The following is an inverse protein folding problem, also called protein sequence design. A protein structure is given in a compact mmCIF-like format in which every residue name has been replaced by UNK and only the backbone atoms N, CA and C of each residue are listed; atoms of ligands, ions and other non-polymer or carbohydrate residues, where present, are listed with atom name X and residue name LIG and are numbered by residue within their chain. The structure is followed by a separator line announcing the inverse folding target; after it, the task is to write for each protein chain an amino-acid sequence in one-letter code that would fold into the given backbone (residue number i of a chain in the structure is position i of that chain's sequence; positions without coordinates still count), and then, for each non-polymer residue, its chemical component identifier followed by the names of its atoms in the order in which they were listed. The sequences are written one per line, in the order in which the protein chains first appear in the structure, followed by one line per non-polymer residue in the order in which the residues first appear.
data_IF_236097511635
#
_entry.id   IF_236097511635
#
_cell.length_a   1.000
_cell.length_b   1.000
_cell.length_c   1.000
_cell.angle_alpha   90.00
_cell.angle_beta   90.00
_cell.angle_gamma   90.00
#
_symmetry.space_group_name_H-M   'P 1'
#
loop_
_entity.id
_entity.type
_entity.pdbx_description
1 polymer ?
#
# COMPACT_ATOMS: atom_id res chain seq x y z
N UNK A 1 62.37 -38.34 -47.80
CA UNK A 1 61.78 -37.54 -47.20
C UNK A 1 60.37 -37.72 -47.00
N UNK A 2 59.85 -37.68 -46.00
CA UNK A 2 57.97 -37.76 -45.80
C UNK A 2 57.56 -36.23 -44.79
N UNK A 3 56.90 -35.53 -45.55
CA UNK A 3 56.18 -34.59 -45.21
C UNK A 3 55.13 -35.27 -44.40
N UNK A 4 54.61 -34.51 -42.94
CA UNK A 4 54.03 -34.13 -42.21
C UNK A 4 53.21 -33.50 -42.58
N UNK A 5 51.87 -33.35 -42.52
CA UNK A 5 50.89 -32.27 -42.65
C UNK A 5 50.58 -32.44 -41.44
N UNK A 6 50.12 -31.41 -40.58
CA UNK A 6 49.43 -30.76 -39.43
C UNK A 6 48.08 -30.98 -39.68
N UNK A 7 47.45 -31.56 -38.97
CA UNK A 7 45.51 -31.39 -38.98
C UNK A 7 45.52 -30.03 -38.32
N UNK A 8 44.68 -29.54 -38.18
CA UNK A 8 44.19 -28.25 -37.73
C UNK A 8 42.90 -28.37 -36.81
N UNK A 9 43.42 -28.02 -35.47
CA UNK A 9 43.24 -28.26 -34.29
C UNK A 9 41.65 -27.48 -34.28
N UNK A 10 40.55 -27.77 -34.32
CA UNK A 10 39.47 -27.36 -34.37
C UNK A 10 38.79 -26.97 -33.20
N UNK A 11 39.11 -25.34 -32.52
CA UNK A 11 39.13 -24.54 -31.71
C UNK A 11 37.20 -25.17 -31.28
N UNK A 12 36.64 -25.73 -30.24
CA UNK A 12 35.73 -26.00 -30.00
C UNK A 12 35.27 -24.51 -29.36
N UNK A 13 34.15 -23.73 -30.55
CA UNK A 13 33.49 -22.42 -29.69
C UNK A 13 32.80 -23.35 -28.47
N UNK A 14 32.68 -22.17 -27.10
CA UNK A 14 31.93 -22.81 -25.90
C UNK A 14 30.51 -22.52 -26.64
N UNK A 15 29.54 -23.64 -26.01
CA UNK A 15 28.20 -24.14 -26.31
C UNK A 15 27.78 -22.34 -25.78
N UNK A 16 27.59 -21.63 -27.04
CA UNK A 16 26.21 -20.42 -26.51
C UNK A 16 25.45 -20.76 -25.94
N UNK A 17 25.43 -20.34 -24.41
CA UNK A 17 24.36 -20.47 -23.68
C UNK A 17 23.43 -19.13 -24.32
N UNK A 18 22.29 -19.65 -24.51
CA UNK A 18 21.36 -18.56 -24.88
C UNK A 18 21.66 -17.23 -24.02
N UNK A 19 21.29 -16.14 -24.13
CA UNK A 19 20.89 -15.38 -23.05
C UNK A 19 19.78 -14.78 -23.33
N UNK A 20 19.18 -16.29 -22.54
CA UNK A 20 17.68 -16.04 -21.97
C UNK A 20 16.81 -14.60 -22.06
N UNK A 21 16.73 -13.74 -22.45
CA UNK A 21 16.30 -12.39 -22.42
C UNK A 21 14.76 -12.48 -21.64
N UNK A 22 14.24 -11.56 -20.83
CA UNK A 22 12.56 -11.66 -20.49
C UNK A 22 11.92 -12.69 -21.10
N UNK A 23 11.02 -13.04 -20.51
CA UNK A 23 9.95 -14.03 -21.62
C UNK A 23 8.85 -13.05 -22.20
N UNK A 24 8.60 -12.71 -23.45
CA UNK A 24 7.78 -11.83 -23.85
C UNK A 24 6.26 -11.68 -22.49
N UNK A 25 6.20 -10.97 -22.29
CA UNK A 25 5.11 -10.63 -21.06
C UNK A 25 5.22 -10.39 -20.22
N UNK A 26 6.25 -10.92 -19.77
CA UNK A 26 6.57 -11.10 -18.39
C UNK A 26 6.27 -9.92 -17.58
N UNK A 27 7.48 -8.84 -18.13
CA UNK A 27 7.11 -7.52 -16.91
C UNK A 27 5.25 -7.04 -17.00
N UNK A 28 4.63 -7.20 -18.30
CA UNK A 28 3.43 -6.97 -17.77
C UNK A 28 2.73 -7.99 -17.10
N UNK A 29 2.89 -8.72 -17.10
CA UNK A 29 1.70 -10.20 -16.41
C UNK A 29 2.52 -9.86 -14.99
N UNK A 30 3.50 -9.16 -14.94
CA UNK A 30 4.30 -9.12 -13.12
C UNK A 30 3.51 -7.94 -12.72
N UNK A 31 3.65 -6.41 -13.52
CA UNK A 31 2.74 -5.51 -13.30
C UNK A 31 1.83 -5.44 -13.02
N UNK A 32 0.67 -6.65 -13.38
CA UNK A 32 -0.14 -7.08 -12.69
C UNK A 32 -0.37 -7.31 -11.74
N UNK A 33 0.49 -8.42 -11.51
CA UNK A 33 0.40 -9.17 -9.62
C UNK A 33 1.03 -8.75 -8.53
N UNK A 34 2.23 -7.83 -9.31
CA UNK A 34 3.43 -7.46 -8.05
C UNK A 34 3.45 -5.84 -8.16
N UNK A 35 3.19 -4.76 -7.37
CA UNK A 35 2.81 -3.42 -7.61
C UNK A 35 4.59 -2.96 -7.77
N UNK A 36 4.88 -2.44 -8.69
CA UNK A 36 6.20 -1.28 -8.19
C UNK A 36 6.62 -1.06 -6.60
N UNK A 37 7.97 -1.56 -6.72
CA UNK A 37 8.40 -1.43 -5.38
C UNK A 37 8.64 0.57 -5.30
N UNK A 38 8.33 0.95 -3.75
CA UNK A 38 7.99 2.56 -3.78
C UNK A 38 9.09 3.40 -2.97
N UNK A 39 10.02 1.92 -2.31
CA UNK A 39 11.00 2.68 -1.28
C UNK A 39 10.15 3.51 0.08
N UNK A 40 8.69 3.43 0.04
CA UNK A 40 8.42 4.51 0.90
C UNK A 40 7.21 3.94 1.50
N UNK A 41 6.57 4.01 3.10
CA UNK A 41 5.35 3.38 3.34
C UNK A 41 4.33 4.61 3.16
N UNK A 42 3.29 4.21 2.87
CA UNK A 42 2.52 2.65 3.16
C UNK A 42 3.14 1.30 2.27
N UNK A 43 3.60 1.07 1.48
CA UNK A 43 4.15 0.36 0.33
C UNK A 43 4.91 -0.32 1.24
N UNK A 44 4.99 -1.59 0.68
CA UNK A 44 5.67 -2.94 1.36
C UNK A 44 7.19 -2.88 1.57
N UNK A 45 7.72 -3.07 2.63
CA UNK A 45 9.45 -3.33 2.98
C UNK A 45 9.61 -4.01 1.80
N UNK A 46 11.52 -3.64 1.32
CA UNK A 46 11.98 -4.41 1.01
C UNK A 46 12.27 -5.81 0.86
N UNK A 47 11.81 -6.49 1.94
CA UNK A 47 12.54 -7.98 1.85
C UNK A 47 10.61 -8.81 1.85
N UNK A 48 9.57 -7.91 2.29
CA UNK A 48 8.37 -8.44 2.26
C UNK A 48 8.26 -8.32 0.80
N UNK A 49 8.17 -7.54 -0.16
CA UNK A 49 7.88 -7.13 -1.66
C UNK A 49 8.97 -7.75 -2.15
N UNK A 50 10.38 -8.38 -2.21
CA UNK A 50 11.17 -9.23 -2.62
C UNK A 50 10.64 -10.39 -2.96
N UNK A 51 10.33 -11.03 -1.55
CA UNK A 51 9.52 -12.22 -0.96
C UNK A 51 8.39 -12.39 -1.87
N UNK A 52 7.45 -11.22 -2.22
CA UNK A 52 6.57 -11.45 -2.78
C UNK A 52 6.94 -11.49 -4.37
N UNK A 53 7.76 -10.59 -5.57
CA UNK A 53 7.93 -10.74 -6.56
C UNK A 53 8.37 -12.12 -6.75
N UNK A 54 9.45 -12.80 -5.67
CA UNK A 54 10.59 -14.37 -6.22
C UNK A 54 9.20 -15.51 -6.56
N UNK A 55 8.24 -15.07 -5.10
CA UNK A 55 7.18 -16.12 -5.01
C UNK A 55 6.36 -16.17 -6.59
N UNK A 56 6.05 -14.66 -6.80
CA UNK A 56 5.15 -14.65 -8.11
C UNK A 56 5.88 -15.12 -9.22
N UNK A 57 7.38 -14.88 -9.43
CA UNK A 57 8.01 -14.97 -10.86
C UNK A 57 8.19 -16.68 -10.70
N UNK A 58 8.08 -17.69 -9.70
CA UNK A 58 8.65 -19.01 -9.46
C UNK A 58 6.82 -19.62 -10.00
N UNK A 59 5.84 -18.80 -9.48
CA UNK A 59 4.86 -19.18 -9.55
C UNK A 59 4.06 -19.24 -11.65
N UNK A 60 4.73 -18.36 -12.39
CA UNK A 60 4.11 -17.46 -14.02
C UNK A 60 5.56 -18.08 -14.37
N UNK A 61 6.80 -17.92 -14.03
CA UNK A 61 7.70 -18.44 -14.66
C UNK A 61 9.09 -19.86 -14.25
N UNK A 62 8.88 -20.35 -13.64
CA UNK A 62 9.50 -21.43 -12.63
C UNK A 62 11.27 -21.72 -13.15
N UNK A 63 10.89 -21.20 -14.43
CA UNK A 63 12.06 -21.93 -15.51
C UNK A 63 12.95 -20.51 -15.90
N UNK A 64 12.91 -19.28 -15.31
CA UNK A 64 13.20 -18.09 -15.46
C UNK A 64 14.72 -18.23 -15.05
N UNK A 65 15.77 -17.55 -15.60
CA UNK A 65 17.36 -17.34 -15.34
C UNK A 65 17.43 -16.05 -14.41
N UNK A 66 18.66 -16.57 -13.44
CA UNK A 66 18.62 -15.52 -12.91
C UNK A 66 19.03 -14.23 -12.79
N UNK A 67 19.91 -13.83 -14.22
CA UNK A 67 20.39 -12.86 -14.97
C UNK A 67 18.86 -12.16 -15.43
N UNK A 68 17.70 -12.60 -15.72
CA UNK A 68 16.38 -12.36 -16.22
C UNK A 68 15.35 -12.23 -14.94
N UNK A 69 15.98 -12.71 -14.35
CA UNK A 69 15.05 -12.50 -12.51
C UNK A 69 15.62 -11.15 -11.84
N UNK A 70 16.53 -10.96 -12.02
CA UNK A 70 17.41 -9.49 -11.63
C UNK A 70 17.02 -8.50 -12.43
N UNK A 71 17.02 -8.54 -13.55
CA UNK A 71 16.60 -7.46 -14.90
C UNK A 71 15.46 -6.77 -14.51
N UNK A 72 14.13 -8.28 -14.25
CA UNK A 72 12.83 -8.09 -13.99
C UNK A 72 12.85 -7.22 -12.68
N UNK A 73 13.59 -7.49 -11.45
CA UNK A 73 13.60 -7.31 -10.03
C UNK A 73 13.69 -5.28 -10.93
N UNK A 74 14.40 -4.89 -11.26
CA UNK A 74 15.15 -3.69 -11.19
C UNK A 74 13.74 -2.57 -11.99
N UNK A 75 13.52 -3.35 -12.86
CA UNK A 75 12.29 -2.98 -13.92
C UNK A 75 11.04 -3.08 -13.14
N UNK A 76 11.03 -3.54 -11.94
CA UNK A 76 9.84 -3.57 -11.28
C UNK A 76 10.30 -2.09 -9.98
N UNK A 77 10.97 -1.89 -9.94
CA UNK A 77 11.54 -0.59 -9.12
C UNK A 77 10.91 0.29 -9.67
N UNK A 78 10.70 1.12 -8.97
CA UNK A 78 10.17 2.90 -9.29
C UNK A 78 10.84 3.64 -10.23
N UNK A 79 10.40 4.59 -10.55
CA UNK A 79 11.55 5.34 -11.80
C UNK A 79 12.78 6.10 -10.93
N UNK A 80 12.41 6.60 -10.28
CA UNK A 80 12.99 7.42 -9.24
C UNK A 80 14.08 6.30 -8.50
N UNK A 81 14.08 5.61 -7.68
CA UNK A 81 14.60 4.22 -7.33
C UNK A 81 15.53 3.59 -7.99
N UNK A 82 14.86 3.17 -9.11
CA UNK A 82 15.77 2.84 -10.70
C UNK A 82 16.88 3.74 -11.12
N UNK A 83 16.36 4.83 -10.91
CA UNK A 83 17.44 6.10 -11.42
C UNK A 83 18.55 5.78 -9.86
N UNK A 84 18.35 5.91 -9.22
CA UNK A 84 19.45 6.03 -8.01
C UNK A 84 20.14 4.97 -8.08
N UNK A 85 19.24 3.53 -8.20
CA UNK A 85 20.50 2.69 -8.59
C UNK A 85 21.37 2.26 -9.55
N UNK A 86 21.10 2.81 -10.99
CA UNK A 86 22.00 3.00 -11.75
C UNK A 86 22.94 4.13 -11.48
N UNK A 87 22.32 4.95 -11.03
CA UNK A 87 23.54 6.51 -11.08
C UNK A 87 24.57 6.09 -9.52
N UNK A 88 24.44 5.30 -8.77
CA UNK A 88 24.87 4.37 -7.66
C UNK A 88 26.19 3.06 -8.31
N UNK A 89 25.84 2.55 -9.66
CA UNK A 89 26.42 1.80 -10.07
C UNK A 89 26.16 0.16 -9.39
N UNK A 90 25.00 0.14 -8.86
CA UNK A 90 24.32 -0.95 -8.03
C UNK A 90 23.75 -1.81 -8.88
N UNK A 91 23.56 -1.69 -9.91
CA UNK A 91 23.07 -2.11 -11.12
C UNK A 91 23.71 -3.77 -11.23
N UNK A 92 24.54 -4.33 -10.96
CA UNK A 92 24.61 -5.74 -10.88
C UNK A 92 24.40 -6.67 -9.75
N UNK A 93 24.41 -7.81 -9.57
CA UNK A 93 23.71 -8.82 -8.55
C UNK A 93 24.18 -8.48 -7.15
N UNK A 94 25.19 -8.49 -7.20
CA UNK A 94 26.68 -8.82 -6.36
C UNK A 94 26.71 -7.40 -5.15
N UNK A 95 26.39 -6.43 -5.16
CA UNK A 95 25.87 -5.44 -4.41
C UNK A 95 24.56 -4.42 -4.59
N UNK A 96 23.77 -5.12 -5.40
CA UNK A 96 22.45 -4.73 -5.54
C UNK A 96 21.58 -5.21 -4.03
N UNK A 97 21.17 -6.25 -3.52
CA UNK A 97 20.58 -6.03 -2.68
C UNK A 97 20.86 -5.51 -1.43
N UNK A 98 22.51 -5.66 -0.78
CA UNK A 98 23.12 -4.75 0.40
C UNK A 98 22.40 -3.83 0.36
N UNK A 99 22.56 -2.57 -0.89
CA UNK A 99 22.34 -1.35 -1.18
C UNK A 99 20.95 -1.42 -0.95
N UNK A 100 20.27 -1.62 -1.61
CA UNK A 100 18.69 -1.83 -1.02
C UNK A 100 18.24 -1.84 0.39
N UNK A 101 18.90 -2.70 0.97
CA UNK A 101 18.36 -2.59 2.48
C UNK A 101 19.56 -1.87 3.06
N UNK A 102 20.36 -1.08 2.77
CA UNK A 102 20.95 -0.10 3.48
C UNK A 102 20.38 1.14 3.40
N UNK A 103 19.59 1.38 2.07
CA UNK A 103 18.48 2.53 1.35
C UNK A 103 17.08 2.39 2.23
N UNK A 104 17.00 1.14 2.18
CA UNK A 104 15.28 1.08 2.67
C UNK A 104 15.51 -0.13 3.75
N UNK A 105 15.83 0.83 5.14
CA UNK A 105 15.81 -0.18 5.84
C UNK A 105 14.49 -0.37 6.80
N UNK A 106 14.61 -1.16 7.28
CA UNK A 106 13.07 -1.83 7.96
C UNK A 106 12.35 -0.67 8.78
N UNK A 107 13.45 -0.31 9.87
CA UNK A 107 13.09 1.38 10.39
C UNK A 107 12.64 2.28 9.73
N UNK A 108 12.43 2.52 8.79
CA UNK A 108 11.56 3.11 7.96
C UNK A 108 10.10 3.10 8.14
N UNK A 109 9.99 1.99 8.16
CA UNK A 109 8.34 1.56 8.21
C UNK A 109 7.93 1.56 9.74
N UNK A 110 9.37 0.77 10.58
CA UNK A 110 8.70 0.91 12.32
C UNK A 110 8.32 2.66 12.56
N UNK A 111 9.23 3.21 12.09
CA UNK A 111 9.03 4.88 12.17
C UNK A 111 7.58 5.34 11.99
N UNK A 112 7.28 5.02 10.80
CA UNK A 112 6.03 5.32 10.16
C UNK A 112 4.57 4.28 11.03
N UNK A 113 5.07 3.41 11.28
CA UNK A 113 3.69 2.57 12.31
C UNK A 113 3.70 3.07 13.44
N UNK A 114 5.02 3.83 13.91
CA UNK A 114 4.58 4.09 15.79
C UNK A 114 3.93 5.30 15.35
N UNK A 115 4.28 5.92 14.30
CA UNK A 115 3.83 7.60 13.95
C UNK A 115 2.30 7.21 13.65
N UNK A 116 1.89 6.21 13.18
CA UNK A 116 0.31 6.37 12.64
C UNK A 116 -0.36 5.27 13.77
N UNK A 117 0.62 4.62 14.24
CA UNK A 117 -0.46 4.25 15.60
C UNK A 117 -0.65 5.63 16.67
N UNK A 118 0.77 6.24 17.02
CA UNK A 118 0.50 7.17 18.15
C UNK A 118 -0.55 7.74 17.72
N UNK A 119 -0.71 8.28 16.28
CA UNK A 119 -1.73 9.33 15.58
C UNK A 119 -3.57 8.99 15.51
N UNK A 120 -3.17 7.54 15.53
CA UNK A 120 -4.87 6.91 15.47
C UNK A 120 -5.08 6.68 13.67
N UNK A 121 -3.97 7.03 13.06
CA UNK A 121 -4.33 6.77 11.58
C UNK A 121 -4.05 5.63 11.28
N UNK A 122 -3.74 4.80 11.99
CA UNK A 122 -2.80 3.37 11.27
C UNK A 122 -3.89 2.36 10.39
N UNK A 123 -5.26 2.64 11.03
CA UNK A 123 -6.42 2.05 10.39
C UNK A 123 -7.26 2.38 10.02
N UNK A 124 -7.50 4.03 10.09
CA UNK A 124 -8.64 4.75 9.82
C UNK A 124 -8.78 4.18 8.13
N UNK A 125 -10.31 4.23 8.38
CA UNK A 125 -11.17 4.24 7.47
C UNK A 125 -10.72 2.58 6.13
N UNK A 126 -9.58 1.52 6.77
CA UNK A 126 -9.74 0.96 6.11
C UNK A 126 -10.69 -0.52 6.14
N UNK A 127 -11.16 -1.39 5.57
CA UNK A 127 -11.77 -2.85 6.02
C UNK A 127 -11.26 -3.64 7.11
N UNK A 128 -12.12 -4.36 7.38
CA UNK A 128 -10.99 -5.59 8.38
C UNK A 128 -9.93 -6.12 7.68
N UNK A 129 -10.12 -6.48 6.87
CA UNK A 129 -8.78 -7.47 5.97
C UNK A 129 -7.50 -6.96 6.00
N UNK A 130 -7.48 -5.56 5.10
CA UNK A 130 -6.54 -4.75 5.11
C UNK A 130 -5.91 -4.10 6.41
N UNK A 131 -7.09 -3.68 7.68
CA UNK A 131 -6.15 -3.33 8.92
C UNK A 131 -5.51 -4.83 9.51
N UNK A 132 -6.11 -5.59 9.42
CA UNK A 132 -5.36 -7.13 9.96
C UNK A 132 -4.13 -7.38 9.20
N UNK A 133 -3.82 -6.89 8.04
CA UNK A 133 -2.75 -7.08 7.51
C UNK A 133 -1.67 -6.47 8.02
N UNK A 134 -2.19 -4.82 8.16
CA UNK A 134 -1.32 -3.80 8.53
C UNK A 134 -1.17 -4.00 9.73
N UNK A 135 -1.83 -4.58 10.70
CA UNK A 135 -1.43 -4.61 11.92
C UNK A 135 -0.22 -5.76 12.70
N UNK A 136 -0.35 -6.76 11.45
CA UNK A 136 0.74 -7.90 11.30
C UNK A 136 1.93 -7.32 11.28
N UNK A 137 1.68 -6.94 9.94
CA UNK A 137 2.76 -5.62 9.97
C UNK A 137 3.55 -4.88 11.06
N UNK A 138 2.91 -4.34 11.08
CA UNK A 138 2.94 -3.39 12.48
C UNK A 138 3.78 -3.71 13.50
N UNK A 139 3.03 -4.92 14.13
CA UNK A 139 3.96 -5.59 15.16
C UNK A 139 5.13 -6.07 15.01
N UNK A 140 5.27 -6.73 13.90
CA UNK A 140 6.88 -7.61 13.45
C UNK A 140 7.75 -6.23 13.22
N UNK A 141 7.65 -5.02 13.01
CA UNK A 141 8.32 -3.66 12.33
C UNK A 141 8.62 -2.98 13.47
N UNK A 142 8.14 -2.89 14.71
CA UNK A 142 7.91 -2.50 15.79
C UNK A 142 8.77 -3.35 16.62
N UNK A 143 9.32 -4.61 16.55
CA UNK A 143 9.91 -5.34 17.25
C UNK A 143 9.16 -6.59 17.96
N UNK A 144 8.16 -6.76 17.42
CA UNK A 144 7.49 -8.07 18.04
C UNK A 144 7.38 -8.14 18.72
N UNK A 145 7.62 -7.62 20.20
CA UNK A 145 7.23 -7.85 21.50
C UNK A 145 6.04 -7.48 22.15
N UNK A 146 6.08 -8.15 23.15
CA UNK A 146 4.07 -8.24 23.91
C UNK A 146 3.60 -6.69 23.88
N UNK A 147 4.43 -5.97 24.41
CA UNK A 147 3.89 -4.29 24.55
C UNK A 147 3.97 -4.03 23.15
N UNK A 148 3.88 -4.18 22.14
CA UNK A 148 3.79 -3.42 20.68
C UNK A 148 2.60 -4.30 19.73
N UNK A 149 2.53 -5.85 20.11
CA UNK A 149 1.55 -6.25 19.81
C UNK A 149 0.15 -5.95 20.60
N UNK A 150 0.25 -5.03 21.81
CA UNK A 150 -0.95 -4.73 22.43
C UNK A 150 -1.70 -3.72 22.11
N UNK A 151 -0.15 -2.89 21.98
CA UNK A 151 -0.74 -1.32 21.06
C UNK A 151 -1.83 -1.36 19.84
N UNK A 152 -0.76 -2.01 18.88
CA UNK A 152 -1.37 -2.44 17.59
C UNK A 152 -2.88 -3.19 17.70
N UNK A 153 -3.22 -4.14 18.39
CA UNK A 153 -3.97 -4.61 18.96
C UNK A 153 -5.35 -4.12 18.94
N UNK A 154 -5.36 -2.99 20.40
CA UNK A 154 -5.91 -1.91 20.86
C UNK A 154 -6.28 -1.01 19.83
N UNK A 155 -5.35 -0.45 18.68
CA UNK A 155 -5.99 0.56 18.05
C UNK A 155 -6.54 -0.12 16.88
N UNK A 156 -6.40 -0.99 16.50
CA UNK A 156 -7.21 -2.40 15.88
C UNK A 156 -8.82 -2.12 16.39
N UNK A 157 -8.76 -3.03 17.87
CA UNK A 157 -9.79 -2.98 18.51
C UNK A 157 -11.04 -1.77 18.43
N UNK A 158 -10.20 -0.40 18.82
CA UNK A 158 -10.35 1.05 18.65
C UNK A 158 -11.55 1.57 17.42
N UNK A 159 -10.69 1.09 16.36
CA UNK A 159 -11.44 1.43 15.29
C UNK A 159 -12.85 0.81 14.71
N UNK A 160 -12.15 -0.69 14.90
CA UNK A 160 -13.59 -0.88 14.76
C UNK A 160 -14.39 -1.60 16.60
N UNK A 161 -14.22 -0.93 16.73
CA UNK A 161 -15.32 -0.83 18.59
C UNK A 161 -16.62 -0.94 18.10
N UNK A 162 -17.03 0.09 17.21
CA UNK A 162 -18.40 0.11 17.22
C UNK A 162 -19.32 -1.17 16.19
N UNK A 163 -18.02 -1.91 15.86
CA UNK A 163 -18.26 -3.35 15.08
C UNK A 163 -18.35 -4.59 16.32
N UNK A 164 -17.87 -4.37 17.24
CA UNK A 164 -17.53 -5.51 18.06
C UNK A 164 -18.45 -4.98 19.56
N UNK A 165 -19.32 -4.12 19.33
CA UNK A 165 -19.92 -4.01 20.79
C UNK A 165 -20.59 -5.00 21.46
N UNK A 166 -21.06 -6.28 20.37
CA UNK A 166 -21.57 -7.73 20.68
C UNK A 166 -20.41 -9.06 21.11
N UNK A 167 -19.20 -8.78 20.72
CA UNK A 167 -18.03 -9.52 20.37
C UNK A 167 -18.02 -10.25 22.13
N UNK A 168 -17.54 -11.27 21.64
CA UNK A 168 -17.26 -11.88 23.33
C UNK A 168 -15.96 -11.24 24.10
N UNK A 169 -15.67 -11.16 25.28
CA UNK A 169 -14.84 -10.44 26.22
C UNK A 169 -13.45 -11.12 25.99
N UNK A 170 -13.56 -12.07 24.96
CA UNK A 170 -11.82 -12.75 25.64
C UNK A 170 -11.50 -12.00 24.44
N UNK A 171 -12.16 -11.36 23.06
CA UNK A 171 -10.98 -10.83 22.35
C UNK A 171 -10.80 -9.26 23.04
N UNK A 172 -11.36 -8.67 24.21
CA UNK A 172 -10.84 -7.37 24.73
C UNK A 172 -9.60 -7.73 25.81
N UNK A 173 -9.60 -9.21 26.42
CA UNK A 173 -7.98 -10.12 27.23
C UNK A 173 -7.17 -9.75 25.97
N UNK A 174 -5.52 -8.99 26.83
CA UNK A 174 -4.56 -8.86 26.20
C UNK A 174 -3.66 -9.40 27.12
N UNK A 175 -3.47 -11.06 26.47
CA UNK A 175 -2.48 -11.84 27.38
C UNK A 175 -1.12 -11.70 26.51
N UNK A 176 -0.09 -11.95 27.39
CA UNK A 176 1.17 -11.68 26.43
C UNK A 176 1.17 -12.18 25.23
N UNK A 177 1.31 -11.42 23.77
CA UNK A 177 0.90 -11.49 22.40
C UNK A 177 2.05 -11.36 21.85
N UNK A 178 3.00 -12.36 21.59
CA UNK A 178 4.03 -12.16 20.73
C UNK A 178 3.49 -12.05 18.89
N UNK A 179 4.24 -11.43 18.13
CA UNK A 179 3.93 -11.15 16.62
C UNK A 179 3.62 -12.97 15.95
N UNK A 180 4.32 -13.74 16.24
CA UNK A 180 3.70 -14.91 16.22
C UNK A 180 2.35 -15.52 16.46
N UNK A 181 1.71 -15.42 17.34
CA UNK A 181 0.37 -15.52 17.69
C UNK A 181 -0.70 -14.75 17.66
N UNK A 182 -0.34 -13.22 16.62
CA UNK A 182 -1.40 -12.51 16.30
C UNK A 182 -2.09 -12.99 15.04
N UNK A 183 -1.38 -13.90 14.35
CA UNK A 183 -2.40 -14.46 13.27
C UNK A 183 -3.81 -14.53 13.50
N UNK A 184 -3.97 -15.75 15.09
CA UNK A 184 -4.66 -16.32 15.39
C UNK A 184 -5.92 -15.53 15.54
N UNK A 185 -5.15 -14.26 16.17
CA UNK A 185 -6.05 -13.19 17.27
C UNK A 185 -6.86 -12.65 15.93
N UNK A 186 -5.94 -11.98 14.91
CA UNK A 186 -6.75 -11.48 14.03
C UNK A 186 -8.20 -12.06 13.08
N UNK A 187 -7.75 -13.35 12.92
CA UNK A 187 -8.94 -14.20 13.01
C UNK A 187 -9.71 -14.14 13.23
N UNK A 188 -9.85 -14.14 14.53
CA UNK A 188 -10.76 -13.81 15.49
C UNK A 188 -11.77 -12.78 15.33
N UNK A 189 -10.92 -11.90 15.56
CA UNK A 189 -11.35 -9.92 15.40
C UNK A 189 -12.33 -10.42 14.07
N UNK A 190 -11.64 -10.47 12.98
CA UNK A 190 -12.09 -10.95 11.68
C UNK A 190 -13.60 -11.07 12.02
N UNK A 191 -13.74 -12.21 12.13
CA UNK A 191 -14.68 -13.14 12.26
C UNK A 191 -15.83 -12.38 13.37
N UNK A 192 -15.63 -11.79 14.46
CA UNK A 192 -16.31 -10.81 14.83
C UNK A 192 -16.89 -9.81 14.10
N UNK A 193 -16.34 -9.24 13.38
CA UNK A 193 -16.50 -7.72 12.66
C UNK A 193 -17.31 -8.04 11.92
N UNK A 194 -16.92 -9.45 10.89
CA UNK A 194 -17.74 -9.69 9.70
C UNK A 194 -19.55 -10.43 10.18
N UNK A 195 -19.39 -10.81 11.37
CA UNK A 195 -20.62 -11.42 12.05
C UNK A 195 -21.54 -10.26 12.36
N UNK A 196 -20.89 -9.06 12.84
CA UNK A 196 -21.50 -8.02 13.34
C UNK A 196 -22.39 -7.37 11.44
N UNK A 197 -21.24 -7.49 10.94
CA UNK A 197 -21.50 -6.64 9.22
C UNK A 197 -22.80 -7.47 8.65
N UNK A 198 -22.98 -8.84 8.65
CA UNK A 198 -23.86 -9.51 8.41
C UNK A 198 -25.18 -9.23 8.87
N UNK A 199 -25.13 -9.50 10.19
CA UNK A 199 -26.19 -8.60 11.21
C UNK A 199 -26.89 -7.80 10.81
N UNK A 200 -26.02 -6.37 10.23
CA UNK A 200 -26.52 -5.63 10.13
C UNK A 200 -27.21 -5.83 8.47
N UNK A 201 -26.45 -6.05 7.76
CA UNK A 201 -26.99 -6.47 6.13
C UNK A 201 -28.55 -6.87 6.77
N UNK A 202 -28.35 -8.44 7.29
CA UNK A 202 -29.79 -9.13 7.04
C UNK A 202 -30.80 -7.78 7.82
N UNK A 203 -30.31 -7.22 8.91
CA UNK A 203 -31.14 -5.99 9.46
C UNK A 203 -31.68 -5.36 7.95
N UNK A 204 -31.06 -4.96 7.54
CA UNK A 204 -31.20 -3.57 6.35
C UNK A 204 -32.51 -4.58 5.41
N UNK A 205 -32.15 -5.70 4.47
CA UNK A 205 -32.47 -6.42 3.56
C UNK A 205 -33.88 -7.18 4.13
N UNK A 206 -34.45 -7.41 5.55
CA UNK A 206 -35.33 -8.01 5.91
C UNK A 206 -36.35 -7.24 5.46
N UNK A 207 -37.29 -8.51 4.74
CA UNK A 207 -38.93 -8.00 4.02
C UNK A 207 -39.36 -7.20 5.32
N UNK A 208 -40.10 -5.67 4.88
CA UNK A 208 -40.61 -5.19 5.14
C UNK A 208 -39.97 -3.69 6.41
N UNK A 209 -38.38 -3.90 6.18
CA UNK A 209 -38.13 -2.28 6.45
C UNK A 209 -37.56 -1.66 5.40
N UNK A 210 -38.45 -0.70 4.85
CA UNK A 210 -38.13 0.89 4.00
C UNK A 210 -37.18 1.40 4.61
N UNK A 211 -36.56 2.31 3.67
CA UNK A 211 -35.61 3.27 4.23
C UNK A 211 -36.60 3.76 5.66
N UNK A 212 -35.56 3.65 6.46
CA UNK A 212 -35.59 4.30 8.09
C UNK A 212 -36.09 5.72 7.86
N UNK A 213 -36.62 6.42 7.21
CA UNK A 213 -36.85 8.17 7.42
C UNK A 213 -37.10 8.67 8.62
N UNK A 214 -35.92 9.21 9.30
CA UNK A 214 -35.91 10.00 10.26
C UNK A 214 -37.01 11.19 9.75
N UNK A 215 -38.01 11.22 10.74
CA UNK A 215 -38.81 11.83 10.91
C UNK A 215 -37.92 13.78 10.92
N UNK A 216 -37.78 14.60 9.85
CA UNK A 216 -38.48 15.57 9.70
C UNK A 216 -39.27 16.04 9.00
N UNK A 217 -40.57 16.62 10.40
CA UNK A 217 -41.63 17.62 9.88
C UNK A 217 -41.75 17.76 8.09
N UNK A 218 -43.19 17.78 8.25
CA UNK A 218 -43.85 17.72 6.75
C UNK A 218 -43.49 19.15 6.21
N UNK A 219 -43.23 18.71 4.88
CA UNK A 219 -44.07 19.89 3.90
C UNK A 219 -43.87 19.29 2.41
N UNK A 220 -45.07 19.22 1.83
CA UNK A 220 -45.17 18.44 0.83
C UNK A 220 -44.98 18.82 -0.81
N UNK A 221 -44.41 18.14 -1.56
CA UNK A 221 -45.02 18.54 -3.07
C UNK A 221 -44.26 17.93 -3.68
N UNK A 222 -45.28 16.63 -4.30
CA UNK A 222 -44.77 16.17 -5.73
C UNK A 222 -43.67 15.65 -6.70
N UNK A 223 -44.20 14.53 -7.37
CA UNK A 223 -43.05 13.95 -7.87
C UNK A 223 -43.26 12.20 -7.91
N UNK A 224 -44.36 12.00 -8.81
CA UNK A 224 -44.30 9.90 -9.22
C UNK A 224 -43.55 10.02 -10.24
N UNK A 225 -42.92 8.90 -10.15
CA UNK A 225 -41.53 8.18 -10.94
C UNK A 225 -42.31 6.59 -10.23
N UNK A 226 -42.51 6.02 -11.32
CA UNK A 226 -42.52 4.91 -11.42
C UNK A 226 -41.74 3.44 -11.09
N UNK A 227 -41.36 2.82 -10.40
CA UNK A 227 -39.93 1.74 -10.20
C UNK A 227 -40.13 0.58 -10.92
N UNK A 228 -40.14 0.71 -12.20
CA UNK A 228 -39.61 -0.26 -13.41
C UNK A 228 -38.22 -0.41 -13.18
N UNK A 229 -38.00 -1.62 -13.26
CA UNK A 229 -36.06 -2.03 -13.70
C UNK A 229 -36.15 -1.19 -15.03
N UNK A 230 -34.61 -0.83 -15.18
CA UNK A 230 -34.46 -0.18 -16.09
C UNK A 230 -34.02 -1.30 -17.23
N UNK A 231 -34.55 -0.94 -18.33
CA UNK A 231 -34.60 -1.93 -19.15
C UNK A 231 -33.09 -2.15 -20.09
N UNK A 232 -32.37 -2.99 -20.47
CA UNK A 232 -31.47 -3.60 -21.69
C UNK A 232 -30.84 -1.87 -21.91
N UNK A 233 -31.70 -1.27 -22.60
CA UNK A 233 -31.89 -0.32 -23.68
C UNK A 233 -30.76 0.69 -23.03
N UNK A 234 -31.62 1.21 -21.90
CA UNK A 234 -30.81 2.37 -20.55
C UNK A 234 -29.79 1.96 -20.04
N UNK A 235 -29.12 1.00 -20.38
CA UNK A 235 -27.47 0.30 -19.47
C UNK A 235 -27.07 0.83 -20.70
N UNK A 236 -27.09 0.17 -21.92
CA UNK A 236 -26.26 0.44 -22.93
C UNK A 236 -26.53 2.11 -23.47
N UNK A 237 -27.17 2.87 -22.94
CA UNK A 237 -27.01 4.12 -23.61
C UNK A 237 -26.04 5.17 -22.65
N UNK A 238 -26.31 4.60 -21.08
CA UNK A 238 -25.48 5.13 -20.10
C UNK A 238 -23.88 4.48 -20.59
N UNK A 239 -23.91 3.11 -20.96
CA UNK A 239 -22.19 3.12 -21.01
C UNK A 239 -21.91 3.45 -22.83
N UNK A 240 -22.57 4.06 -23.25
CA UNK A 240 -21.95 4.55 -24.62
C UNK A 240 -21.97 6.16 -24.36
N UNK A 241 -22.95 6.81 -23.46
CA UNK A 241 -22.61 7.84 -23.01
C UNK A 241 -21.19 8.15 -22.02
N UNK A 242 -20.88 7.04 -21.47
CA UNK A 242 -19.64 7.23 -20.48
C UNK A 242 -18.65 6.63 -21.52
N UNK A 243 -18.66 6.05 -22.89
CA UNK A 243 -17.55 5.73 -23.45
C UNK A 243 -17.35 7.12 -24.52
N UNK A 244 -18.29 8.28 -25.01
CA UNK A 244 -18.54 9.74 -25.87
C UNK A 244 -17.95 10.48 -24.88
N UNK A 245 -17.06 11.04 -24.41
CA UNK A 245 -16.41 12.47 -24.17
C UNK A 245 -16.75 12.98 -23.48
N UNK A 246 -16.26 13.82 -22.69
CA UNK A 246 -16.18 15.50 -22.44
C UNK A 246 -17.40 15.83 -21.39
N UNK A 247 -15.97 16.39 -20.44
CA UNK A 247 -17.08 17.03 -19.14
C UNK A 247 -17.84 18.06 -19.06
N UNK A 248 -19.29 18.05 -18.92
CA UNK A 248 -19.70 18.91 -18.29
C UNK A 248 -19.76 19.73 -16.99
N UNK A 249 -19.51 20.89 -17.63
CA UNK A 249 -19.80 21.53 -16.16
C UNK A 249 -21.18 21.45 -15.70
N UNK A 250 -21.73 21.77 -14.68
CA UNK A 250 -21.85 22.89 -13.61
C UNK A 250 -22.32 22.40 -11.95
N UNK A 251 -21.58 22.74 -11.17
CA UNK A 251 -22.25 24.27 -10.49
C UNK A 251 -20.84 24.35 -9.50
N UNK A 252 -21.07 25.80 -9.23
CA UNK A 252 -20.12 26.84 -8.88
C UNK A 252 -20.74 26.56 -7.44
N UNK A 253 -19.77 26.26 -6.11
CA UNK A 253 -20.60 26.56 -4.59
C UNK A 253 -19.10 26.36 -3.67
N UNK A 254 -18.10 25.95 -4.28
CA UNK A 254 -16.76 25.36 -3.50
C UNK A 254 -16.10 26.12 -3.44
N UNK A 255 -15.19 27.08 -3.96
CA UNK A 255 -14.27 27.72 -4.49
C UNK A 255 -13.96 28.61 -3.00
N UNK A 256 -14.61 28.88 -2.44
CA UNK A 256 -14.06 29.84 -0.86
C UNK A 256 -13.64 29.13 -0.11
N UNK A 257 -14.08 27.63 0.56
CA UNK A 257 -13.12 27.35 1.43
C UNK A 257 -11.74 26.54 1.35
N UNK A 258 -11.64 26.17 -0.22
CA UNK A 258 -10.07 25.85 -0.13
C UNK A 258 -9.16 26.68 -0.52
N UNK A 259 -9.69 28.43 -0.83
CA UNK A 259 -8.62 29.25 -0.61
C UNK A 259 -8.35 29.65 0.26
N UNK A 260 -8.68 30.15 1.13
CA UNK A 260 -8.79 30.35 2.52
C UNK A 260 -8.02 29.18 3.23
N UNK A 261 -7.95 27.98 2.78
CA UNK A 261 -7.54 27.21 3.63
C UNK A 261 -6.11 26.51 3.08
N UNK A 262 -5.72 27.52 1.99
CA UNK A 262 -4.49 27.72 1.10
C UNK A 262 -3.73 28.34 1.77
N UNK A 263 -4.25 30.02 1.94
CA UNK A 263 -4.10 30.73 2.47
C UNK A 263 -3.35 31.03 3.87
N UNK A 264 -4.21 29.83 4.93
CA UNK A 264 -3.83 29.68 6.27
C UNK A 264 -2.60 28.70 6.40
N UNK A 265 -2.37 27.87 5.47
CA UNK A 265 -1.27 27.18 4.95
C UNK A 265 -0.10 27.76 4.93
N UNK A 266 -0.61 29.01 3.91
CA UNK A 266 0.96 29.45 3.17
C UNK A 266 1.63 30.23 4.19
N UNK A 267 0.79 30.68 4.85
CA UNK A 267 0.91 31.84 6.04
C UNK A 267 1.80 31.04 7.26
N UNK A 268 1.47 29.62 7.47
CA UNK A 268 1.49 29.07 8.82
C UNK A 268 3.06 28.53 8.03
N UNK A 269 3.32 28.47 7.03
CA UNK A 269 4.33 27.99 6.50
C UNK A 269 5.90 29.09 6.16
N UNK A 270 5.19 30.64 6.23
CA UNK A 270 5.65 31.79 6.12
C UNK A 270 6.45 31.78 7.35
N UNK A 271 5.09 31.62 8.19
CA UNK A 271 5.90 31.80 10.05
C UNK A 271 6.71 31.10 10.48
N UNK A 272 6.61 29.70 10.12
CA UNK A 272 7.78 28.64 10.37
C UNK A 272 8.99 29.05 9.60
N UNK A 273 8.95 29.45 8.50
CA UNK A 273 10.83 29.91 7.93
C UNK A 273 11.14 31.03 8.28
N UNK A 274 10.18 31.95 8.79
CA UNK A 274 10.88 32.88 9.89
C UNK A 274 11.52 32.65 10.91
N UNK A 275 10.79 32.03 11.46
CA UNK A 275 11.17 31.54 12.89
C UNK A 275 12.55 30.55 12.48
N UNK A 276 12.55 29.69 11.97
CA UNK A 276 13.67 28.64 11.48
C UNK A 276 14.96 29.78 11.34
N UNK A 277 14.55 31.15 10.21
CA UNK A 277 15.99 31.89 9.65
C UNK A 277 16.04 32.48 11.01
N UNK A 278 15.14 33.09 12.34
CA UNK A 278 15.93 34.07 13.80
C UNK A 278 16.51 33.00 13.72
N UNK A 279 15.90 31.55 13.80
CA UNK A 279 16.93 30.83 15.28
C UNK A 279 18.76 30.52 14.47
N UNK A 280 18.39 30.20 13.48
CA UNK A 280 19.26 30.23 12.77
C UNK A 280 20.38 31.04 12.78
N UNK A 281 19.71 32.65 12.92
CA UNK A 281 20.68 33.49 13.00
C UNK A 281 21.04 33.94 14.28
N UNK A 282 20.15 33.39 15.41
CA UNK A 282 20.66 33.56 17.07
C UNK A 282 21.72 32.54 17.33
N UNK A 283 21.64 31.10 16.43
CA UNK A 283 22.79 30.50 16.55
C UNK A 283 24.33 31.14 16.32
N UNK A 284 24.18 31.92 14.97
CA UNK A 284 25.25 31.94 14.23
C UNK A 284 26.09 33.31 15.05
N UNK A 285 24.81 34.66 16.13
CA UNK A 285 25.67 35.48 16.94
C UNK A 285 25.78 35.04 17.92
N UNK A 286 26.37 33.40 18.31
CA UNK A 286 26.47 33.33 20.38
C UNK A 286 28.12 33.94 19.89
N UNK A 287 28.56 34.69 20.88
CA UNK A 287 30.30 35.02 21.37
C UNK A 287 30.54 34.35 21.47
N UNK A 288 31.68 33.45 20.66
CA UNK A 288 32.92 31.95 21.48
C UNK A 288 33.11 33.27 23.11
N UNK A 289 32.74 32.40 23.72
CA UNK A 289 33.65 32.31 24.80
C UNK A 289 35.34 31.92 24.88
N UNK A 290 35.76 33.08 24.46
CA UNK A 290 37.56 33.17 24.60
C UNK A 290 37.15 32.95 25.92
#
# INVERSE_FOLDING_TARGET
MSSNTPTPQQISDPPFVPQLGLPSGALDTLLKNVKPFTGKPPGPTWDSWKLSLTATTRDYYPQMAPGAQFRLTIALLQDDIRDLVIKASKDTTEHFEAFMKATYPASLWAEYYDTALHSGTLFKGKNIHVACTIANDAAWQLGGTSHWCIQVTKALLAEFHPNLEQAPNELWNFEEYTAGTMAERFKNITQAVLAYQGRQAALRTAPGRGPLSQGVRELPLQGTRDPSPPSTESIVAAVLAAMKGGTPTTNSEGKGRNRRRRDRQAKEMAELRAENTRLQLAMNNKPGKA
#
